data_IF_512180670358
#
_entry.id   IF_512180670358
#
_cell.length_a   1.000
_cell.length_b   1.000
_cell.length_c   1.000
_cell.angle_alpha   90.00
_cell.angle_beta   90.00
_cell.angle_gamma   90.00
#
_symmetry.space_group_name_H-M   'P 1'
#
loop_
_entity.id
_entity.type
_entity.pdbx_description
1 polymer ?
#
# COMPACT_ATOMS: atom_id res chain seq x y z
N UNK A 1 -20.03 -31.73 65.56
CA UNK A 1 -19.20 -31.79 64.33
C UNK A 1 -19.84 -30.70 63.44
N UNK A 2 -19.25 -29.48 63.59
CA UNK A 2 -18.21 -28.48 63.04
C UNK A 2 -18.13 -29.02 61.64
N UNK A 3 -18.51 -27.38 61.12
CA UNK A 3 -18.24 -26.53 60.00
C UNK A 3 -17.14 -26.92 59.21
N UNK A 4 -17.16 -26.64 57.76
CA UNK A 4 -16.02 -26.54 56.91
C UNK A 4 -16.40 -25.83 55.82
N UNK A 5 -16.14 -24.68 55.77
CA UNK A 5 -16.14 -23.84 54.37
C UNK A 5 -15.28 -24.07 53.32
N UNK A 6 -15.27 -24.02 52.42
CA UNK A 6 -14.14 -24.57 51.41
C UNK A 6 -14.32 -23.00 50.77
N UNK A 7 -13.08 -22.38 50.54
CA UNK A 7 -12.68 -21.00 50.16
C UNK A 7 -12.31 -21.39 48.69
N UNK A 8 -13.65 -20.82 47.45
CA UNK A 8 -13.12 -20.72 46.48
C UNK A 8 -12.08 -19.34 46.51
N UNK A 9 -10.72 -19.50 45.86
CA UNK A 9 -9.76 -18.35 45.61
C UNK A 9 -10.03 -18.44 43.80
N UNK A 10 -10.44 -17.56 43.40
CA UNK A 10 -10.62 -16.99 42.03
C UNK A 10 -8.84 -16.95 41.63
N UNK A 11 -8.94 -17.83 40.91
CA UNK A 11 -7.71 -17.22 39.86
C UNK A 11 -8.50 -16.39 38.73
N UNK A 12 -8.29 -15.29 38.83
CA UNK A 12 -8.50 -14.66 37.38
C UNK A 12 -7.63 -14.66 36.67
N UNK A 13 -7.45 -15.89 35.46
CA UNK A 13 -6.57 -15.95 34.97
C UNK A 13 -7.08 -14.70 33.54
N UNK A 14 -6.63 -13.72 33.58
CA UNK A 14 -6.65 -13.25 32.52
C UNK A 14 -6.44 -13.19 31.12
N UNK A 15 -7.10 -14.16 29.95
CA UNK A 15 -7.75 -14.67 28.72
C UNK A 15 -6.82 -13.65 27.90
N UNK A 16 -5.56 -13.19 27.50
CA UNK A 16 -5.62 -12.79 26.50
C UNK A 16 -5.78 -13.97 25.18
N UNK A 17 -7.00 -13.17 24.74
CA UNK A 17 -7.58 -13.93 23.41
C UNK A 17 -5.62 -13.63 22.20
N UNK A 18 -5.87 -15.25 21.94
CA UNK A 18 -4.89 -15.52 21.38
C UNK A 18 -5.21 -14.91 20.14
N UNK A 19 -4.10 -14.16 19.58
CA UNK A 19 -4.08 -13.32 18.50
C UNK A 19 -3.74 -14.05 17.32
N UNK A 20 -4.51 -14.75 16.15
CA UNK A 20 -3.86 -15.54 15.19
C UNK A 20 -2.72 -14.52 14.28
N UNK A 21 -1.41 -14.74 14.43
CA UNK A 21 -0.32 -14.51 14.55
C UNK A 21 0.14 -13.27 13.75
N UNK A 22 0.13 -11.95 14.27
CA UNK A 22 0.86 -10.91 13.63
C UNK A 22 2.20 -10.60 14.05
N UNK A 23 1.92 -11.14 15.73
CA UNK A 23 3.40 -11.10 16.19
C UNK A 23 4.07 -11.84 16.23
N UNK A 24 5.97 -11.85 15.75
CA UNK A 24 6.54 -12.66 15.67
C UNK A 24 7.43 -12.80 17.20
N UNK A 25 8.25 -13.73 17.63
CA UNK A 25 8.82 -13.67 18.93
C UNK A 25 10.13 -12.56 18.49
N UNK A 26 10.32 -11.60 19.89
CA UNK A 26 11.09 -10.82 19.58
C UNK A 26 10.15 -9.23 19.01
N UNK A 27 9.20 -9.23 18.91
CA UNK A 27 8.45 -7.97 18.67
C UNK A 27 8.31 -6.69 19.13
N UNK A 28 8.71 -5.73 19.30
CA UNK A 28 8.40 -5.10 20.40
C UNK A 28 6.95 -4.31 20.12
N UNK A 29 5.91 -3.74 20.99
CA UNK A 29 4.86 -3.39 20.74
C UNK A 29 4.18 -2.27 21.24
N UNK A 30 3.65 -1.13 21.03
CA UNK A 30 3.53 -0.18 21.74
C UNK A 30 1.75 0.51 21.29
N UNK A 31 0.61 0.11 22.39
CA UNK A 31 -0.90 0.08 22.13
C UNK A 31 -1.25 0.96 22.47
N UNK A 32 -1.80 2.26 21.88
CA UNK A 32 -2.81 3.44 22.68
C UNK A 32 -3.49 2.90 24.21
N UNK A 33 -3.17 3.81 24.71
CA UNK A 33 -4.50 4.03 25.85
C UNK A 33 -4.39 4.62 26.90
N UNK A 34 -5.20 4.66 27.51
CA UNK A 34 -4.96 6.40 28.41
C UNK A 34 -4.10 7.41 28.68
N UNK A 35 -3.66 8.17 28.22
CA UNK A 35 -2.59 9.08 28.44
C UNK A 35 -1.52 8.59 27.55
N UNK A 36 -1.35 7.18 27.05
CA UNK A 36 -0.17 7.01 25.85
C UNK A 36 -0.47 6.61 24.33
N UNK A 37 -0.07 7.58 23.87
CA UNK A 37 -0.03 7.83 22.36
C UNK A 37 0.98 6.78 21.74
N UNK A 38 1.71 6.64 21.87
CA UNK A 38 2.91 5.52 21.56
C UNK A 38 4.02 6.52 21.65
N UNK A 39 4.72 7.76 22.23
CA UNK A 39 5.60 8.72 21.73
C UNK A 39 6.73 8.34 21.01
N UNK A 40 7.63 8.56 20.11
CA UNK A 40 8.62 8.09 19.26
C UNK A 40 9.69 7.62 20.84
N UNK A 41 10.41 8.82 21.46
CA UNK A 41 10.97 9.51 22.16
C UNK A 41 11.38 7.60 22.92
N UNK A 42 9.62 6.84 23.40
CA UNK A 42 9.81 6.20 24.03
C UNK A 42 10.17 4.75 23.49
N UNK A 43 9.41 4.87 22.58
CA UNK A 43 9.60 3.86 21.72
C UNK A 43 10.97 2.80 21.79
N UNK A 44 11.03 1.41 22.35
CA UNK A 44 12.20 0.53 21.80
C UNK A 44 12.01 -0.23 20.91
N UNK A 45 12.99 -0.46 19.48
CA UNK A 45 13.19 -1.07 19.09
C UNK A 45 13.07 -2.42 18.92
N UNK A 46 12.66 -3.17 18.26
CA UNK A 46 13.11 -4.52 18.53
C UNK A 46 14.91 -4.87 17.50
N UNK A 47 15.30 -5.90 18.65
CA UNK A 47 16.69 -6.30 18.49
C UNK A 47 16.62 -7.10 17.05
N UNK A 48 15.57 -7.57 16.77
CA UNK A 48 15.80 -8.36 15.29
C UNK A 48 15.85 -7.81 14.21
N UNK A 49 14.94 -6.95 13.91
CA UNK A 49 14.58 -5.58 12.61
C UNK A 49 14.50 -4.33 12.78
N UNK A 50 15.08 -3.89 13.97
CA UNK A 50 15.02 -2.93 14.43
C UNK A 50 13.52 -2.12 14.13
N UNK A 51 12.45 -2.64 14.56
CA UNK A 51 11.02 -2.23 14.62
C UNK A 51 10.32 -2.35 15.86
N UNK A 52 9.02 -1.48 15.85
CA UNK A 52 7.81 -1.46 16.64
C UNK A 52 6.67 -1.63 16.21
N UNK A 53 5.88 -2.52 16.08
CA UNK A 53 4.29 -2.16 16.01
C UNK A 53 3.61 -1.48 16.76
N UNK A 54 3.03 -0.54 16.04
CA UNK A 54 2.06 0.15 17.04
C UNK A 54 0.06 -0.14 16.68
N UNK A 55 0.06 -0.07 17.79
CA UNK A 55 -1.59 -0.47 17.62
C UNK A 55 -2.46 0.65 18.10
N UNK A 56 -3.18 1.12 17.08
CA UNK A 56 -3.91 2.78 17.07
C UNK A 56 -5.41 2.35 18.20
N UNK A 57 -5.47 1.65 17.82
CA UNK A 57 -7.17 1.38 17.76
C UNK A 57 -8.11 1.90 17.77
N UNK A 58 -8.90 2.31 18.61
CA UNK A 58 -10.15 3.10 18.55
C UNK A 58 -11.32 2.71 16.87
N UNK A 59 -11.40 3.51 15.99
CA UNK A 59 -11.86 2.61 14.91
C UNK A 59 -11.10 2.28 13.71
N UNK A 60 -9.80 2.46 14.02
CA UNK A 60 -8.82 1.32 13.05
C UNK A 60 -9.28 -0.22 13.23
N UNK A 61 -9.41 -0.61 12.01
CA UNK A 61 -9.77 -2.32 11.65
C UNK A 61 -9.31 -3.05 10.59
N UNK A 62 -9.31 -4.16 10.28
CA UNK A 62 -9.11 -4.81 9.03
C UNK A 62 -10.61 -5.36 8.27
N UNK A 63 -10.68 -5.44 7.37
CA UNK A 63 -12.05 -5.80 6.34
C UNK A 63 -12.87 -6.23 7.12
N UNK A 64 -12.23 -7.74 7.70
CA UNK A 64 -13.15 -9.10 8.11
C UNK A 64 -12.84 -8.84 9.73
N UNK A 65 -14.46 -9.39 10.45
CA UNK A 65 -13.88 -10.06 11.80
C UNK A 65 -13.06 -11.22 12.01
N UNK A 66 -12.29 -11.56 12.81
CA UNK A 66 -11.65 -12.55 12.80
C UNK A 66 -12.21 -13.74 12.51
N UNK A 67 -11.40 -14.84 11.65
CA UNK A 67 -11.95 -16.51 11.05
C UNK A 67 -10.92 -17.12 10.85
N UNK A 68 -11.10 -18.29 10.67
CA UNK A 68 -10.21 -18.66 10.21
C UNK A 68 -10.54 -20.41 9.41
N UNK A 69 -10.50 -20.38 8.08
CA UNK A 69 -11.51 -22.15 7.38
C UNK A 69 -9.49 -22.34 7.09
N UNK A 70 -9.67 -23.63 8.00
CA UNK A 70 -8.56 -24.63 7.88
C UNK A 70 -8.56 -25.72 6.61
N UNK A 71 -9.71 -25.36 6.13
CA UNK A 71 -9.51 -26.40 4.54
C UNK A 71 -9.27 -25.36 2.86
N UNK A 72 -9.56 -24.27 3.21
CA UNK A 72 -9.02 -23.65 2.82
C UNK A 72 -7.81 -22.44 2.98
N UNK A 73 -7.47 -22.40 4.15
CA UNK A 73 -6.16 -21.50 4.52
C UNK A 73 -6.40 -20.45 4.67
N UNK A 74 -7.97 -19.82 4.38
CA UNK A 74 -8.14 -18.24 4.45
C UNK A 74 -8.23 -18.46 6.08
N UNK A 75 -7.55 -16.71 6.62
CA UNK A 75 -7.79 -16.33 7.38
C UNK A 75 -7.97 -14.77 7.43
N UNK A 76 -9.09 -14.59 8.28
CA UNK A 76 -8.79 -13.09 8.26
C UNK A 76 -8.48 -12.86 10.13
N UNK A 77 -7.96 -11.62 9.98
CA UNK A 77 -7.74 -10.63 11.65
C UNK A 77 -8.30 -9.30 11.98
N UNK A 78 -8.93 -8.63 12.51
CA UNK A 78 -10.05 -7.38 12.41
C UNK A 78 -9.07 -6.04 12.99
N UNK A 79 -7.91 -6.90 13.18
CA UNK A 79 -7.11 -5.92 14.42
C UNK A 79 -6.08 -5.39 12.98
N UNK A 80 -6.01 -3.62 13.18
CA UNK A 80 -4.99 -3.03 12.72
C UNK A 80 -3.83 -2.62 13.62
N UNK A 81 -2.52 -2.81 12.92
CA UNK A 81 -1.28 -1.77 13.59
C UNK A 81 -0.59 -1.34 12.40
N UNK A 82 0.38 -0.58 12.79
CA UNK A 82 1.46 -0.45 11.89
C UNK A 82 2.38 -0.45 12.10
N UNK A 83 3.98 -0.53 11.38
CA UNK A 83 4.96 -0.56 12.21
C UNK A 83 5.93 0.59 11.85
N UNK A 84 6.87 0.70 12.48
CA UNK A 84 7.96 1.88 12.98
C UNK A 84 9.51 1.31 13.18
N UNK A 85 10.13 2.27 12.36
CA UNK A 85 11.38 1.97 12.02
C UNK A 85 12.07 3.55 12.44
N UNK A 86 12.36 3.43 13.57
CA UNK A 86 12.73 4.83 14.41
C UNK A 86 14.24 4.86 13.92
N UNK A 87 14.41 6.27 13.93
CA UNK A 87 16.07 6.52 14.14
C UNK A 87 16.19 7.91 14.95
N UNK A 88 17.40 8.04 15.45
CA UNK A 88 17.65 9.12 16.50
C UNK A 88 17.44 10.52 15.35
N UNK A 89 17.84 10.48 14.31
CA UNK A 89 17.68 12.02 13.80
C UNK A 89 16.43 12.14 12.96
N UNK A 90 15.34 12.84 13.22
CA UNK A 90 14.34 12.89 13.03
C UNK A 90 14.04 13.70 11.51
N UNK A 91 15.06 13.96 10.72
CA UNK A 91 15.27 14.95 9.59
C UNK A 91 14.45 13.76 8.14
N UNK A 92 14.27 12.65 8.20
CA UNK A 92 13.82 11.72 6.96
C UNK A 92 13.26 10.91 7.10
N UNK A 93 12.22 11.20 6.50
CA UNK A 93 11.02 10.01 6.94
C UNK A 93 10.06 9.52 5.70
N UNK A 94 10.15 8.21 5.85
CA UNK A 94 9.35 7.41 4.34
C UNK A 94 8.50 6.73 5.16
N UNK A 95 7.51 7.58 4.59
CA UNK A 95 5.63 6.68 4.36
C UNK A 95 5.40 6.02 3.77
N UNK A 96 5.30 4.39 4.23
CA UNK A 96 5.53 3.29 2.93
C UNK A 96 4.02 2.70 3.15
N UNK A 97 3.19 2.68 2.14
CA UNK A 97 1.99 2.44 2.40
C UNK A 97 2.20 0.51 1.71
N UNK A 98 1.68 -0.31 2.23
CA UNK A 98 1.84 -1.77 1.80
C UNK A 98 0.64 -2.12 0.30
N UNK A 99 1.55 -3.13 -0.18
CA UNK A 99 0.21 -3.83 -1.56
C UNK A 99 -0.41 -5.30 -0.50
N UNK A 100 -0.92 -5.61 -1.76
CA UNK A 100 -1.73 -6.74 -1.08
C UNK A 100 -3.29 -6.93 -1.96
N UNK A 101 -3.02 -6.55 -3.36
CA UNK A 101 -4.27 -7.17 -4.14
C UNK A 101 -5.56 -6.17 -3.57
N UNK A 102 -6.83 -6.02 -4.12
CA UNK A 102 -7.91 -5.34 -3.93
C UNK A 102 -9.02 -6.43 -4.13
N UNK A 103 -10.03 -5.95 -3.62
CA UNK A 103 -11.92 -6.07 -4.82
C UNK A 103 -12.12 -4.82 -5.51
N UNK A 104 -12.85 -5.38 -6.17
CA UNK A 104 -13.23 -4.04 -7.51
C UNK A 104 -14.61 -3.88 -7.37
N UNK A 105 -15.41 -4.84 -6.61
CA UNK A 105 -16.62 -5.23 -6.79
C UNK A 105 -17.17 -5.57 -5.66
N UNK A 106 -19.00 -5.44 -5.63
CA UNK A 106 -19.02 -6.23 -4.81
C UNK A 106 -19.04 -7.51 -4.29
N UNK A 107 -18.95 -8.36 -5.41
CA UNK A 107 -18.70 -9.79 -5.68
C UNK A 107 -17.56 -10.40 -5.01
N UNK A 108 -16.24 -9.48 -5.78
CA UNK A 108 -14.92 -9.49 -4.97
C UNK A 108 -14.80 -9.04 -3.81
N UNK A 109 -15.64 -8.42 -3.43
CA UNK A 109 -15.62 -7.71 -2.14
C UNK A 109 -15.94 -8.86 -0.54
N UNK A 110 -17.08 -9.77 -1.50
CA UNK A 110 -18.02 -10.76 -0.56
C UNK A 110 -17.06 -11.84 -0.02
N UNK A 111 -17.19 -11.62 1.66
CA UNK A 111 -16.49 -12.69 2.11
C UNK A 111 -16.39 -13.99 1.82
N UNK A 112 -17.73 -14.40 1.73
CA UNK A 112 -17.74 -15.97 1.00
C UNK A 112 -17.03 -16.38 0.05
N UNK A 113 -17.16 -15.33 -1.05
CA UNK A 113 -16.15 -15.75 -2.15
C UNK A 113 -14.95 -15.63 -1.30
N UNK A 114 -14.11 -14.44 -1.01
CA UNK A 114 -12.52 -14.74 -1.02
C UNK A 114 -11.87 -15.65 0.20
N UNK A 115 -13.24 -16.42 1.11
CA UNK A 115 -12.92 -17.72 2.00
C UNK A 115 -12.82 -18.43 0.66
N UNK A 116 -13.78 -18.80 -0.28
CA UNK A 116 -13.83 -19.82 -1.18
C UNK A 116 -12.40 -19.74 -2.03
N UNK A 117 -11.91 -19.16 -2.32
CA UNK A 117 -10.65 -18.39 -3.21
C UNK A 117 -9.92 -19.08 -2.63
N UNK A 118 -9.75 -18.97 -0.98
CA UNK A 118 -8.52 -19.33 -0.16
C UNK A 118 -7.60 -18.32 -0.35
N UNK A 119 -6.56 -19.17 -0.90
CA UNK A 119 -4.53 -19.18 -1.35
C UNK A 119 -4.97 -17.90 -2.95
N UNK A 120 -5.73 -18.50 -3.57
CA UNK A 120 -6.26 -17.25 -4.91
C UNK A 120 -6.74 -16.25 -4.25
N UNK A 121 -7.01 -15.93 -3.26
CA UNK A 121 -8.40 -14.39 -2.82
C UNK A 121 -7.26 -13.36 -3.18
N UNK A 122 -8.15 -12.31 -3.93
CA UNK A 122 -8.09 -10.98 -4.31
C UNK A 122 -7.06 -9.64 -3.36
N UNK A 123 -7.33 -10.18 -2.19
CA UNK A 123 -6.43 -9.17 -1.20
C UNK A 123 -6.05 -10.13 -0.08
N UNK A 124 -5.16 -9.65 1.04
CA UNK A 124 -5.19 -9.98 2.28
C UNK A 124 -5.62 -9.43 3.50
N UNK A 125 -6.49 -10.14 4.06
CA UNK A 125 -7.51 -9.49 5.15
C UNK A 125 -7.13 -9.45 6.31
N UNK A 126 -5.80 -9.07 6.51
CA UNK A 126 -5.15 -9.43 7.88
C UNK A 126 -3.57 -8.58 7.58
N UNK A 127 -3.74 -7.64 8.50
CA UNK A 127 -2.49 -6.55 8.75
C UNK A 127 -1.38 -7.74 9.25
N UNK A 128 0.06 -6.92 8.29
CA UNK A 128 1.10 -7.69 8.19
C UNK A 128 2.65 -7.09 8.43
N UNK A 129 3.50 -7.13 9.30
CA UNK A 129 4.85 -6.46 9.34
C UNK A 129 5.64 -7.11 8.23
N UNK A 130 6.79 -6.22 7.75
CA UNK A 130 8.08 -6.80 6.74
C UNK A 130 8.98 -6.15 7.27
N UNK A 131 10.45 -6.75 6.77
CA UNK A 131 11.31 -6.44 7.74
C UNK A 131 12.68 -6.75 6.32
N UNK A 132 11.93 -6.85 4.84
CA UNK A 132 12.79 -7.52 4.06
C UNK A 132 12.69 -6.05 3.21
N UNK A 133 13.65 -5.96 2.14
CA UNK A 133 13.92 -4.79 1.40
C UNK A 133 14.51 -3.24 2.02
N UNK A 134 13.67 -2.68 1.71
CA UNK A 134 13.86 -1.97 1.82
C UNK A 134 13.21 -1.15 3.41
N UNK A 135 12.89 -1.81 4.08
CA UNK A 135 12.72 -2.07 5.31
C UNK A 135 14.04 -2.84 6.10
N UNK A 136 14.97 -3.69 5.14
CA UNK A 136 16.04 -4.20 6.38
C UNK A 136 17.31 -3.10 6.47
N UNK A 137 17.25 -3.13 8.25
CA UNK A 137 18.06 -2.09 8.42
C UNK A 137 19.34 -2.60 8.26
N UNK A 138 19.78 -4.04 8.41
CA UNK A 138 21.06 -4.51 8.42
C UNK A 138 21.93 -4.38 7.06
N UNK A 139 21.35 -4.55 5.82
CA UNK A 139 21.43 -4.11 4.74
C UNK A 139 22.65 -2.91 4.45
N UNK A 140 23.52 -2.57 4.46
CA UNK A 140 24.46 -1.69 4.05
C UNK A 140 24.10 -0.84 2.86
N UNK A 141 23.72 -1.04 1.77
CA UNK A 141 22.98 -0.95 0.52
C UNK A 141 21.69 -0.35 0.45
N UNK A 142 20.69 -0.29 1.20
CA UNK A 142 19.70 -0.19 1.74
C UNK A 142 19.59 1.40 1.85
N UNK A 143 19.32 1.77 1.05
CA UNK A 143 19.25 3.62 0.92
C UNK A 143 18.17 4.38 2.15
N UNK A 144 17.01 3.83 2.81
CA UNK A 144 16.72 4.06 3.58
C UNK A 144 16.74 3.98 4.69
N UNK A 145 17.99 3.11 4.98
CA UNK A 145 18.83 2.43 6.27
C UNK A 145 19.05 2.97 7.44
N UNK A 146 18.94 4.72 7.07
CA UNK A 146 18.84 5.76 7.90
C UNK A 146 18.24 6.73 8.07
N UNK A 147 16.79 6.58 7.04
CA UNK A 147 15.54 7.15 7.39
C UNK A 147 14.45 6.33 8.61
N UNK A 148 13.86 7.65 9.04
CA UNK A 148 12.85 6.90 9.50
C UNK A 148 11.79 6.31 8.91
N UNK A 149 11.13 4.81 9.10
CA UNK A 149 9.95 4.50 8.43
C UNK A 149 8.82 4.27 9.05
N UNK A 150 7.71 4.67 8.42
CA UNK A 150 6.72 4.38 8.84
C UNK A 150 5.86 3.43 7.69
N UNK A 151 5.87 2.26 8.23
CA UNK A 151 5.08 1.10 7.02
C UNK A 151 3.76 0.77 7.87
N UNK A 152 2.61 1.10 6.73
CA UNK A 152 1.13 1.33 7.03
C UNK A 152 0.76 -0.06 5.78
N UNK A 153 0.77 -1.20 7.04
CA UNK A 153 -0.27 -2.52 6.42
C UNK A 153 -0.89 -2.51 5.37
N UNK A 154 -1.28 -3.30 4.79
CA UNK A 154 -2.82 -3.20 4.36
C UNK A 154 -3.48 -4.13 4.30
N UNK A 155 -4.83 -4.13 4.67
CA UNK A 155 -5.53 -5.50 5.02
C UNK A 155 -7.34 -5.00 4.85
N UNK A 156 -7.30 -3.91 4.01
CA UNK A 156 -9.15 -3.66 3.63
C UNK A 156 -9.42 -3.60 2.59
N UNK A 157 -9.06 -4.36 1.40
CA UNK A 157 -9.34 -4.47 0.30
C UNK A 157 -9.90 -3.56 -0.70
N UNK A 158 -9.49 -2.51 -0.24
CA UNK A 158 -9.58 -0.65 -0.69
C UNK A 158 -9.35 -0.04 -0.97
N UNK A 159 -7.80 -0.25 -1.57
CA UNK A 159 -6.68 0.30 -1.43
C UNK A 159 -6.17 1.80 -0.30
N UNK A 160 -6.55 1.29 0.45
CA UNK A 160 -5.83 2.54 1.31
C UNK A 160 -6.86 3.89 1.96
N UNK A 161 -7.82 3.68 0.70
CA UNK A 161 -8.68 4.48 0.78
C UNK A 161 -10.45 4.48 0.70
N UNK A 162 -10.56 3.52 1.42
CA UNK A 162 -12.21 3.15 1.61
C UNK A 162 -12.71 3.68 3.13
N UNK A 163 -13.68 3.85 2.45
CA UNK A 163 -14.36 4.28 3.93
C UNK A 163 -16.37 3.73 3.75
N UNK A 164 -16.43 2.80 3.55
CA UNK A 164 -17.82 1.75 3.30
C UNK A 164 -17.77 0.43 3.86
N UNK A 165 -18.93 0.32 4.66
CA UNK A 165 -19.06 -1.23 4.64
C UNK A 165 -20.40 -1.74 3.86
N UNK A 166 -19.73 -3.09 3.58
CA UNK A 166 -20.55 -3.97 2.73
C UNK A 166 -21.00 -4.60 3.42
N UNK A 167 -22.03 -5.06 3.23
CA UNK A 167 -23.27 -6.43 3.92
C UNK A 167 -22.76 -7.77 3.71
N UNK A 168 -22.58 -8.25 4.99
CA UNK A 168 -22.32 -9.73 4.75
C UNK A 168 -23.73 -10.83 3.94
N UNK A 169 -23.76 -10.57 2.79
CA UNK A 169 -24.72 -11.63 1.93
C UNK A 169 -24.11 -12.00 0.92
N UNK A 170 -23.99 -13.08 1.02
CA UNK A 170 -23.86 -14.64 -0.01
C UNK A 170 -24.21 -13.90 -0.91
N UNK A 171 -23.57 -13.97 -2.60
CA UNK A 171 -23.66 -13.70 -3.90
C UNK A 171 -24.47 -14.80 -4.81
N UNK A 172 -23.92 -16.19 -4.60
CA UNK A 172 -24.02 -17.46 -5.23
C UNK A 172 -22.76 -17.48 -5.78
N UNK A 173 -22.10 -16.47 -6.61
CA UNK A 173 -21.04 -16.90 -6.75
C UNK A 173 -19.90 -17.79 -6.07
N UNK A 174 -19.73 -18.12 -4.72
CA UNK A 174 -18.89 -18.38 -4.09
C UNK A 174 -19.63 -20.35 -4.36
N UNK A 175 -20.61 -20.50 -4.75
CA UNK A 175 -21.24 -21.68 -5.20
C UNK A 175 -20.05 -22.65 -6.53
N UNK A 176 -19.25 -21.82 -7.05
CA UNK A 176 -19.16 -22.25 -8.03
C UNK A 176 -17.44 -22.93 -7.40
N UNK A 177 -16.93 -22.68 -6.07
CA UNK A 177 -15.55 -23.35 -5.74
C UNK A 177 -16.12 -24.28 -4.69
N UNK A 178 -17.26 -24.76 -4.24
CA UNK A 178 -17.51 -26.10 -3.82
C UNK A 178 -16.91 -25.92 -2.19
N UNK A 179 -17.50 -25.13 -1.96
CA UNK A 179 -16.39 -24.18 -0.25
C UNK A 179 -17.99 -24.22 0.62
N UNK A 180 -18.59 -24.91 0.39
CA UNK A 180 -19.32 -24.39 1.59
C UNK A 180 -19.59 -24.21 2.87
N UNK A 181 -18.44 -24.49 3.74
CA UNK A 181 -18.45 -23.97 4.87
C UNK A 181 -17.90 -22.29 4.84
N UNK A 182 -17.81 -21.59 4.19
CA UNK A 182 -17.45 -20.48 4.01
C UNK A 182 -18.70 -19.81 3.66
N UNK A 183 -19.59 -20.60 3.36
CA UNK A 183 -21.50 -19.18 2.83
C UNK A 183 -21.72 -19.75 4.66
N UNK A 184 -22.70 -18.62 4.34
CA UNK A 184 -23.75 -17.99 5.24
C UNK A 184 -22.82 -17.76 6.60
N UNK A 185 -21.93 -17.27 6.45
CA UNK A 185 -20.90 -17.00 7.27
C UNK A 185 -21.35 -15.01 7.76
N UNK A 186 -22.19 -14.79 6.91
CA UNK A 186 -22.67 -13.13 7.57
C UNK A 186 -22.01 -12.41 7.79
N UNK A 187 -20.55 -12.58 6.87
CA UNK A 187 -19.46 -11.42 7.64
C UNK A 187 -19.63 -10.02 6.95
N UNK A 188 -19.93 -8.53 7.55
CA UNK A 188 -19.30 -7.53 6.57
C UNK A 188 -18.06 -7.14 6.35
N UNK A 189 -17.91 -6.66 5.03
CA UNK A 189 -16.72 -5.70 4.53
C UNK A 189 -16.47 -4.86 5.14
N UNK A 190 -15.52 -4.00 5.85
CA UNK A 190 -15.03 -2.62 6.14
C UNK A 190 -14.08 -2.61 5.73
N UNK A 191 -14.50 -1.62 4.90
CA UNK A 191 -13.63 -0.62 4.05
C UNK A 191 -13.24 0.21 4.77
N UNK A 192 -12.37 0.35 5.54
CA UNK A 192 -11.40 1.09 6.63
C UNK A 192 -10.10 1.81 6.40
N UNK A 193 -9.85 1.49 4.98
CA UNK A 193 -8.60 1.82 4.46
C UNK A 193 -8.15 3.44 5.05
N UNK A 194 -9.08 4.06 4.99
CA UNK A 194 -8.71 5.83 5.08
C UNK A 194 -8.64 5.86 6.32
N UNK A 195 -9.57 5.41 7.72
CA UNK A 195 -9.72 5.61 9.09
C UNK A 195 -7.89 4.77 9.02
N UNK A 196 -7.74 3.68 8.73
CA UNK A 196 -6.51 3.40 9.21
C UNK A 196 -5.45 4.16 8.66
N UNK A 197 -5.34 4.70 7.40
CA UNK A 197 -4.41 4.95 6.96
C UNK A 197 -4.24 6.87 7.81
N UNK A 198 -5.34 7.65 8.10
CA UNK A 198 -5.14 8.34 8.71
C UNK A 198 -4.72 8.19 10.06
N UNK A 199 -4.92 6.73 11.02
CA UNK A 199 -4.28 6.97 12.18
C UNK A 199 -2.86 6.49 12.51
N UNK A 200 -2.35 6.31 11.56
CA UNK A 200 -0.72 5.66 10.88
C UNK A 200 -0.53 7.62 10.93
N UNK A 201 -0.83 8.07 9.66
CA UNK A 201 -0.07 9.53 9.55
C UNK A 201 -0.73 10.56 10.49
N UNK A 202 -1.54 10.64 10.98
CA UNK A 202 -1.68 11.28 12.73
C UNK A 202 -0.51 11.39 13.51
N UNK A 203 -0.40 9.73 13.70
CA UNK A 203 0.69 9.36 14.75
C UNK A 203 2.54 10.01 14.04
N UNK A 204 2.58 9.64 12.51
CA UNK A 204 3.37 9.69 12.26
C UNK A 204 3.50 11.82 11.93
N UNK A 205 2.83 12.55 11.78
CA UNK A 205 2.99 13.80 12.16
C UNK A 205 3.29 14.07 13.19
N UNK A 206 2.72 13.84 14.62
CA UNK A 206 2.84 13.82 16.07
C UNK A 206 4.18 13.93 16.24
N UNK A 207 4.64 12.76 15.91
CA UNK A 207 6.20 12.48 16.68
C UNK A 207 7.39 12.76 15.12
N UNK A 208 7.23 13.20 13.90
CA UNK A 208 7.71 13.71 12.94
C UNK A 208 7.48 14.74 12.51
N UNK A 209 7.38 16.18 13.16
CA UNK A 209 6.88 17.36 12.41
C UNK A 209 7.69 18.10 12.11
N UNK A 210 8.60 18.02 12.01
CA UNK A 210 9.59 18.92 11.12
C UNK A 210 10.84 17.89 10.60
N UNK A 211 10.38 17.35 9.95
CA UNK A 211 10.93 16.92 8.87
C UNK A 211 11.50 17.53 7.63
N UNK A 212 12.87 17.35 7.14
CA UNK A 212 13.51 17.84 5.96
C UNK A 212 13.27 17.37 4.24
N UNK A 213 13.14 15.90 4.80
CA UNK A 213 12.88 15.23 3.73
C UNK A 213 11.34 14.43 4.00
N UNK A 214 10.57 14.54 3.33
CA UNK A 214 9.62 13.16 3.31
C UNK A 214 9.47 12.76 1.63
N UNK A 215 9.26 11.35 2.33
CA UNK A 215 9.00 10.57 0.86
C UNK A 215 7.74 9.36 1.45
N UNK A 216 6.54 10.19 0.43
CA UNK A 216 5.09 9.28 0.41
C UNK A 216 5.51 8.66 -0.37
N UNK A 217 5.70 7.16 -0.17
CA UNK A 217 5.99 5.93 -1.25
C UNK A 217 5.15 4.79 -0.96
N UNK A 218 4.48 3.88 -2.13
CA UNK A 218 3.80 2.93 -2.03
C UNK A 218 3.92 1.43 -2.85
N UNK A 219 3.86 0.35 -2.53
CA UNK A 219 3.90 -0.46 -3.45
C UNK A 219 2.42 -1.46 -3.94
N UNK A 220 2.41 -1.88 -5.17
CA UNK A 220 0.76 -2.85 -5.51
C UNK A 220 -0.17 -1.37 -5.27
N UNK A 221 -1.25 -2.05 -4.15
CA UNK A 221 -2.19 -1.20 -4.05
C UNK A 221 -1.69 0.19 -3.43
N UNK A 222 -0.56 -0.07 -2.60
CA UNK A 222 0.06 0.90 -2.07
C UNK A 222 0.72 2.45 -3.52
N UNK A 223 0.64 1.70 -4.29
CA UNK A 223 0.91 2.47 -5.19
C UNK A 223 -0.16 3.76 -5.54
N UNK A 224 -0.80 2.76 -5.86
CA UNK A 224 -2.58 3.87 -5.84
C UNK A 224 -2.79 4.94 -4.95
N UNK A 225 -3.16 3.93 -3.53
CA UNK A 225 -2.87 4.79 -2.22
C UNK A 225 -2.10 6.11 -2.33
N UNK A 226 -0.94 5.94 -2.91
CA UNK A 226 -0.13 7.15 -2.34
C UNK A 226 -0.47 8.18 -3.54
N UNK A 227 -0.96 7.60 -4.81
CA UNK A 227 -1.26 8.45 -5.99
C UNK A 227 -2.42 9.44 -5.16
N UNK A 228 -3.57 8.72 -4.42
CA UNK A 228 -4.64 9.62 -4.18
C UNK A 228 -4.33 10.29 -2.86
N UNK A 229 -3.29 9.93 -2.17
CA UNK A 229 -2.96 10.13 -0.54
C UNK A 229 -2.31 11.78 -0.95
N UNK A 230 -1.53 11.84 -1.86
CA UNK A 230 -0.14 12.71 -2.23
C UNK A 230 -0.81 14.37 -1.56
N UNK A 231 -1.80 14.70 -2.09
CA UNK A 231 -2.41 16.20 -1.53
C UNK A 231 -2.68 16.23 -0.36
N UNK A 232 -3.37 15.36 0.21
CA UNK A 232 -3.67 14.76 1.91
C UNK A 232 -2.77 14.95 2.75
N UNK A 233 -1.75 13.84 2.26
CA UNK A 233 -0.30 13.76 3.50
C UNK A 233 1.00 15.28 2.83
N UNK A 234 0.93 16.16 1.38
CA UNK A 234 1.38 16.88 2.13
C UNK A 234 0.56 18.26 2.58
N UNK A 235 -0.70 18.61 2.76
CA UNK A 235 -1.74 19.29 3.72
C UNK A 235 -0.70 19.07 5.22
N UNK A 236 -0.71 17.53 5.27
CA UNK A 236 -0.28 17.28 6.90
C UNK A 236 0.80 17.98 7.19
N UNK A 237 1.55 18.23 6.62
CA UNK A 237 2.99 18.61 6.48
C UNK A 237 3.58 20.07 6.23
N UNK A 238 2.42 20.90 5.62
CA UNK A 238 2.44 21.86 5.33
C UNK A 238 3.28 22.22 4.29
N UNK A 239 3.63 21.05 3.48
CA UNK A 239 4.94 21.12 2.69
C UNK A 239 5.21 22.98 1.37
N UNK A 240 4.09 23.48 0.85
CA UNK A 240 3.49 24.42 0.34
C UNK A 240 4.58 25.54 0.55
N UNK A 241 4.90 25.65 2.09
CA UNK A 241 5.49 26.36 3.02
C UNK A 241 6.97 26.67 2.43
N UNK A 242 7.61 25.08 1.61
CA UNK A 242 9.49 25.17 1.35
C UNK A 242 9.58 24.22 1.94
N UNK A 243 9.53 24.45 3.41
CA UNK A 243 10.49 24.09 4.30
C UNK A 243 10.75 22.00 4.61
N UNK A 244 10.07 21.56 3.99
CA UNK A 244 9.30 20.12 3.30
C UNK A 244 9.99 19.92 2.09
N UNK A 245 11.18 19.38 1.52
CA UNK A 245 11.12 18.49 1.11
C UNK A 245 10.45 17.12 0.57
N UNK A 246 9.48 17.48 -0.56
CA UNK A 246 8.45 16.55 -0.37
C UNK A 246 8.25 16.25 -2.07
N UNK A 247 8.44 14.31 -1.44
CA UNK A 247 8.82 13.47 -3.56
C UNK A 247 8.06 12.15 -2.60
N UNK A 248 7.31 11.74 -4.41
CA UNK A 248 6.48 10.63 -4.30
C UNK A 248 6.78 9.26 -4.91
N UNK A 249 7.21 8.27 -4.80
CA UNK A 249 7.22 7.19 -5.09
C UNK A 249 6.40 5.73 -5.07
N UNK A 250 5.78 6.13 -6.60
CA UNK A 250 4.46 4.49 -6.82
C UNK A 250 5.78 3.52 -7.13
N UNK A 251 5.54 2.20 -6.49
CA UNK A 251 6.07 1.27 -7.08
C UNK A 251 5.16 0.37 -7.38
N UNK A 252 5.06 -0.10 -8.98
CA UNK A 252 4.30 -0.87 -9.50
C UNK A 252 2.58 -1.05 -9.81
N UNK A 253 2.64 0.11 -9.60
CA UNK A 253 1.31 -0.15 -10.45
C UNK A 253 0.61 1.61 -10.74
N UNK A 254 -0.12 1.89 -11.99
CA UNK A 254 -0.64 3.13 -12.52
C UNK A 254 -1.58 2.86 -12.89
N UNK A 255 -3.12 1.98 -12.45
CA UNK A 255 -4.11 2.40 -12.67
C UNK A 255 -4.86 2.17 -13.52
N UNK A 256 -4.07 1.44 -14.80
CA UNK A 256 -4.45 1.02 -15.62
C UNK A 256 -6.09 0.25 -15.81
N UNK A 257 -7.39 0.38 -16.48
CA UNK A 257 -8.31 -0.13 -16.07
C UNK A 257 -8.81 0.00 -17.55
N UNK A 258 -9.68 -1.12 -17.37
CA UNK A 258 -10.95 -1.35 -19.25
C UNK A 258 -11.71 0.25 -19.14
N UNK A 259 -11.80 0.24 -20.71
CA UNK A 259 -12.52 1.20 -21.02
C UNK A 259 -14.01 1.48 -20.75
N UNK A 260 -14.59 0.25 -19.87
CA UNK A 260 -15.80 0.54 -19.22
C UNK A 260 -15.88 1.30 -17.82
N UNK A 261 -14.59 0.72 -17.12
CA UNK A 261 -13.95 1.31 -16.13
C UNK A 261 -13.00 2.20 -15.69
N UNK A 262 -13.69 3.58 -15.26
CA UNK A 262 -12.97 4.73 -14.78
C UNK A 262 -12.54 4.42 -13.42
N UNK A 263 -11.18 4.81 -13.18
CA UNK A 263 -10.80 5.27 -11.27
C UNK A 263 -11.80 5.97 -11.02
N UNK A 264 -12.90 6.90 -11.53
CA UNK A 264 -14.04 7.76 -10.81
C UNK A 264 -15.21 6.47 -10.05
N UNK A 265 -15.17 5.67 -10.91
CA UNK A 265 -16.10 4.84 -10.52
C UNK A 265 -15.39 3.57 -9.61
N UNK A 266 -14.03 3.27 -9.52
CA UNK A 266 -13.53 2.27 -8.28
C UNK A 266 -13.59 3.47 -6.94
N UNK A 267 -12.88 4.84 -7.10
CA UNK A 267 -13.12 5.72 -5.62
C UNK A 267 -14.11 5.48 -5.19
N UNK A 268 -15.49 6.03 -6.10
CA UNK A 268 -16.63 5.98 -5.52
C UNK A 268 -17.37 4.68 -4.85
N UNK A 269 -16.94 3.70 -5.72
CA UNK A 269 -17.41 2.20 -4.76
C UNK A 269 -16.94 2.14 -3.59
N UNK A 270 -15.51 2.56 -3.34
CA UNK A 270 -15.02 2.41 -1.84
C UNK A 270 -15.53 3.34 -0.90
N UNK A 271 -16.26 4.49 -1.74
CA UNK A 271 -16.68 6.05 -0.55
C UNK A 271 -15.80 6.85 -0.75
N UNK A 272 -14.53 6.82 -1.46
CA UNK A 272 -13.51 7.49 -1.64
C UNK A 272 -13.64 8.95 -1.98
N UNK A 273 -15.00 9.04 -2.86
CA UNK A 273 -15.03 10.39 -3.70
C UNK A 273 -15.80 11.46 -2.54
N UNK A 274 -16.68 10.90 -0.98
CA UNK A 274 -16.77 11.35 -0.02
C UNK A 274 -15.92 12.12 1.17
N UNK A 275 -14.62 11.50 1.25
CA UNK A 275 -13.45 11.94 1.72
C UNK A 275 -12.95 12.98 1.51
N UNK A 276 -12.31 13.63 2.53
CA UNK A 276 -11.77 14.85 2.77
C UNK A 276 -9.99 14.73 2.44
N UNK A 277 -9.82 14.40 1.19
CA UNK A 277 -8.06 13.88 0.46
C UNK A 277 -7.85 15.46 0.37
N UNK A 278 -7.94 16.48 0.67
CA UNK A 278 -7.83 17.91 0.20
C UNK A 278 -7.85 18.11 -1.22
N UNK A 279 -8.22 16.91 -2.29
CA UNK A 279 -8.41 17.64 -3.47
C UNK A 279 -9.47 18.61 -4.29
N UNK A 280 -9.83 19.31 -5.01
CA UNK A 280 -9.82 20.53 -5.57
C UNK A 280 -11.81 20.34 -5.60
N UNK A 281 -13.10 21.10 -5.72
CA UNK A 281 -13.85 20.79 -5.95
C UNK A 281 -14.68 20.34 -6.97
N UNK A 282 -14.01 20.29 -7.90
CA UNK A 282 -14.06 19.94 -9.68
C UNK A 282 -13.81 18.63 -9.38
N UNK A 283 -12.46 18.03 -8.86
CA UNK A 283 -12.21 16.14 -9.10
C UNK A 283 -13.24 16.06 -8.01
N UNK A 284 -13.73 16.40 -6.73
CA UNK A 284 -14.68 15.60 -5.97
C UNK A 284 -16.08 15.44 -6.72
N UNK A 285 -16.46 16.55 -7.82
CA UNK A 285 -17.09 16.30 -8.98
C UNK A 285 -17.19 15.60 -9.70
N UNK A 286 -16.14 15.10 -10.33
CA UNK A 286 -15.91 14.45 -11.33
C UNK A 286 -16.01 12.55 -10.90
N UNK A 287 -15.04 12.41 -9.55
CA UNK A 287 -15.37 11.97 -9.13
C UNK A 287 -16.50 10.83 -8.48
N UNK A 288 -17.32 11.72 -8.01
CA UNK A 288 -18.90 11.25 -8.23
C UNK A 288 -19.58 11.03 -8.83
N UNK A 289 -19.24 11.77 -9.95
CA UNK A 289 -19.93 11.66 -11.50
C UNK A 289 -19.21 10.43 -11.91
N UNK A 290 -18.35 9.66 -11.82
CA UNK A 290 -17.45 8.39 -12.40
C UNK A 290 -16.96 8.77 -13.16
N UNK A 291 -16.32 10.00 -13.38
CA UNK A 291 -15.73 10.47 -15.23
C UNK A 291 -14.05 10.76 -14.88
N UNK A 292 -13.60 10.88 -13.53
CA UNK A 292 -12.12 10.84 -13.12
C UNK A 292 -11.02 9.95 -13.95
N UNK A 293 -10.26 10.40 -14.31
CA UNK A 293 -9.46 9.38 -15.16
C UNK A 293 -8.22 9.31 -14.12
N UNK A 294 -7.15 8.67 -14.77
CA UNK A 294 -6.01 8.24 -14.03
C UNK A 294 -4.85 9.40 -14.33
N UNK A 295 -5.36 10.14 -15.82
CA UNK A 295 -4.78 11.09 -15.33
C UNK A 295 -5.08 12.11 -14.93
N UNK A 296 -6.10 12.21 -14.60
CA UNK A 296 -6.90 13.21 -13.36
C UNK A 296 -6.02 13.07 -11.71
N UNK A 297 -6.32 11.95 -11.49
CA UNK A 297 -5.52 11.59 -10.08
C UNK A 297 -4.14 12.39 -10.13
N UNK A 298 -3.36 12.41 -10.85
CA UNK A 298 -2.01 12.37 -10.85
C UNK A 298 -1.61 14.01 -11.29
N UNK A 299 -2.44 14.20 -11.94
CA UNK A 299 -2.09 15.72 -12.82
C UNK A 299 -2.83 16.96 -11.98
N UNK A 300 -3.89 16.06 -11.11
CA UNK A 300 -4.45 17.26 -9.80
C UNK A 300 -2.92 17.84 -8.86
N UNK A 301 -2.47 16.53 -8.55
CA UNK A 301 -1.28 16.53 -7.65
C UNK A 301 -0.49 17.58 -8.03
N UNK A 302 0.06 16.99 -9.28
CA UNK A 302 1.57 17.88 -9.98
C UNK A 302 1.30 19.17 -10.35
N UNK A 303 -0.20 19.80 -10.64
CA UNK A 303 -0.56 21.29 -10.72
C UNK A 303 -0.57 21.50 -9.16
N UNK A 304 -0.74 21.12 -8.04
CA UNK A 304 -1.25 21.58 -6.78
C UNK A 304 0.08 21.97 -5.72
N UNK A 305 0.82 21.21 -6.20
CA UNK A 305 2.41 20.39 -5.39
C UNK A 305 3.22 20.85 -6.95
N UNK A 306 3.45 21.79 -7.24
CA UNK A 306 4.19 21.65 -8.62
C UNK A 306 5.77 21.26 -8.16
N UNK A 307 6.08 21.68 -6.98
CA UNK A 307 7.60 21.34 -6.61
C UNK A 307 7.78 19.98 -6.22
N UNK A 308 6.32 19.10 -5.97
CA UNK A 308 7.34 17.68 -5.78
C UNK A 308 7.61 16.60 -6.72
N UNK A 309 8.86 16.12 -6.65
CA UNK A 309 9.41 15.33 -7.55
C UNK A 309 8.85 14.12 -7.36
N UNK A 310 7.80 12.97 -8.43
CA UNK A 310 7.55 11.60 -8.33
C UNK A 310 8.75 10.95 -9.19
N UNK A 311 8.63 9.41 -8.85
CA UNK A 311 9.14 8.62 -9.35
C UNK A 311 8.34 6.96 -10.03
N UNK A 312 8.11 6.99 -10.59
CA UNK A 312 7.41 5.36 -10.69
C UNK A 312 8.49 4.29 -11.37
N UNK A 313 7.97 3.16 -10.41
CA UNK A 313 8.88 2.55 -10.79
C UNK A 313 8.19 1.33 -11.41
N UNK A 314 8.23 0.24 -12.74
CA UNK A 314 7.18 -0.43 -13.26
C UNK A 314 8.10 -1.80 -13.99
N UNK A 315 7.79 -2.83 -14.29
CA UNK A 315 7.41 -3.64 -15.18
C UNK A 315 6.63 -3.81 -16.26
N UNK A 316 7.38 -3.71 -17.74
CA UNK A 316 6.73 -3.53 -18.73
C UNK A 316 5.63 -4.30 -18.80
N UNK A 317 5.54 -5.85 -18.50
CA UNK A 317 4.48 -6.44 -18.47
C UNK A 317 4.27 -7.24 -16.92
N UNK A 318 3.81 -5.97 -16.10
CA UNK A 318 3.47 -6.42 -15.06
C UNK A 318 2.38 -7.70 -14.85
N UNK A 319 2.67 -8.65 -14.11
CA UNK A 319 1.67 -9.55 -14.18
C UNK A 319 0.41 -9.51 -13.38
N UNK A 320 0.51 -8.93 -12.16
CA UNK A 320 -0.44 -8.43 -11.33
C UNK A 320 -1.11 -7.47 -11.94
N UNK A 321 -0.65 -6.46 -12.39
CA UNK A 321 -1.41 -5.23 -12.82
C UNK A 321 -2.53 -6.00 -14.05
N UNK A 322 -2.26 -6.85 -14.68
CA UNK A 322 -2.77 -7.44 -16.12
C UNK A 322 -3.95 -8.20 -15.41
N UNK A 323 -3.34 -8.78 -14.57
CA UNK A 323 -4.73 -9.82 -13.73
C UNK A 323 -5.76 -8.89 -13.16
N UNK A 324 -5.39 -7.88 -12.32
CA UNK A 324 -6.41 -7.03 -12.33
C UNK A 324 -6.88 -5.94 -12.98
N UNK A 325 -6.39 -5.94 -14.11
CA UNK A 325 -7.50 -5.72 -15.51
C UNK A 325 -8.48 -6.59 -15.87
N UNK A 326 -8.15 -7.59 -15.94
CA UNK A 326 -8.98 -8.71 -15.98
C UNK A 326 -9.56 -8.81 -15.19
N UNK A 327 -9.71 -9.24 -14.01
CA UNK A 327 -10.71 -9.00 -13.20
C UNK A 327 -11.30 -7.67 -13.31
N UNK A 328 -11.43 -6.03 -13.16
CA UNK A 328 -11.72 -5.06 -13.39
C UNK A 328 -12.71 -5.59 -14.59
N UNK A 329 -12.58 -6.27 -15.55
CA UNK A 329 -12.97 -6.33 -17.15
C UNK A 329 -13.92 -7.29 -17.23
N UNK A 330 -13.43 -8.64 -16.65
CA UNK A 330 -14.96 -10.06 -16.68
C UNK A 330 -15.15 -10.18 -15.24
N UNK A 331 -14.86 -9.44 -14.49
CA UNK A 331 -15.49 -9.79 -12.71
C UNK A 331 -15.07 -10.96 -12.77
N UNK A 332 -15.34 -11.36 -11.24
CA UNK A 332 -14.83 -13.00 -10.84
C UNK A 332 -15.55 -14.22 -12.04
N UNK A 333 -16.45 -13.99 -12.88
CA UNK A 333 -17.09 -15.33 -13.79
C UNK A 333 -15.98 -15.44 -14.64
N UNK A 334 -14.84 -14.45 -14.94
CA UNK A 334 -14.03 -14.80 -15.70
C UNK A 334 -13.06 -15.80 -15.00
N UNK A 335 -13.05 -16.22 -13.67
CA UNK A 335 -11.66 -16.64 -13.42
C UNK A 335 -11.89 -18.29 -12.98
N UNK A 336 -10.85 -18.71 -13.24
CA UNK A 336 -9.96 -18.30 -14.01
C UNK A 336 -8.70 -17.60 -15.04
N UNK A 337 -8.21 -17.01 -15.05
CA UNK A 337 -8.12 -16.06 -16.46
C UNK A 337 -7.16 -16.70 -17.00
N UNK A 338 -7.83 -17.25 -18.54
CA UNK A 338 -6.68 -17.88 -19.21
C UNK A 338 -5.77 -17.08 -20.49
N UNK A 339 -6.58 -15.79 -20.39
CA UNK A 339 -5.72 -14.51 -20.47
C UNK A 339 -5.45 -12.83 -20.21
N UNK A 340 -4.34 -12.71 -20.17
CA UNK A 340 -4.31 -11.14 -19.68
C UNK A 340 -4.04 -10.21 -20.19
N UNK A 341 -4.43 -8.80 -20.19
CA UNK A 341 -3.94 -8.15 -21.41
C UNK A 341 -2.49 -8.14 -21.24
N UNK A 342 -2.49 -8.03 -22.88
CA UNK A 342 -0.87 -8.29 -23.61
C UNK A 342 0.04 -7.67 -22.89
N UNK A 343 1.53 -8.12 -22.75
CA UNK A 343 2.47 -6.97 -21.85
C UNK A 343 2.60 -5.26 -22.52
N UNK A 344 2.83 -5.64 -24.64
CA UNK A 344 3.00 -4.58 -24.85
C UNK A 344 1.65 -3.45 -24.68
N UNK A 345 0.69 -3.84 -24.71
CA UNK A 345 -0.68 -3.33 -24.68
C UNK A 345 -0.75 -2.62 -23.02
N UNK A 346 -0.40 -3.00 -21.97
CA UNK A 346 -0.07 -2.09 -20.63
C UNK A 346 1.47 -1.66 -20.50
N UNK A 347 2.05 -1.92 -21.54
CA UNK A 347 3.26 -1.09 -21.65
C UNK A 347 2.85 0.30 -22.36
N UNK A 348 2.28 -0.15 -23.45
CA UNK A 348 1.97 1.14 -23.84
C UNK A 348 0.87 1.87 -23.28
N UNK A 349 -0.36 1.69 -22.10
CA UNK A 349 -0.79 2.46 -21.38
C UNK A 349 -0.26 3.57 -20.52
N UNK A 350 1.11 2.15 -19.89
CA UNK A 350 1.55 3.40 -19.03
C UNK A 350 2.46 4.57 -19.70
N UNK A 351 3.09 4.16 -20.72
CA UNK A 351 3.43 4.93 -21.31
C UNK A 351 3.16 6.35 -21.90
N UNK A 352 1.48 6.03 -22.12
CA UNK A 352 0.61 7.06 -22.35
C UNK A 352 -0.10 8.09 -21.26
N UNK A 353 0.60 7.31 -20.24
CA UNK A 353 0.04 7.74 -18.79
C UNK A 353 1.32 9.44 -18.28
N UNK A 354 2.59 7.98 -18.24
CA UNK A 354 3.85 9.30 -17.96
C UNK A 354 4.11 10.30 -19.19
N UNK A 355 4.01 10.12 -20.30
CA UNK A 355 3.43 11.16 -21.09
C UNK A 355 3.08 12.42 -20.81
N UNK A 356 1.44 12.15 -20.55
CA UNK A 356 0.61 12.89 -19.67
C UNK A 356 0.99 14.25 -18.60
N UNK A 357 1.74 13.06 -17.56
CA UNK A 357 2.57 13.05 -16.14
C UNK A 357 3.57 14.48 -16.67
N UNK A 358 4.76 14.08 -17.45
CA UNK A 358 5.62 14.55 -17.26
C UNK A 358 5.36 16.22 -18.91
N UNK A 359 4.31 15.81 -19.31
CA UNK A 359 4.14 17.01 -19.67
C UNK A 359 3.10 18.58 -19.00
N UNK A 360 2.63 17.74 -17.44
CA UNK A 360 2.39 18.66 -16.76
C UNK A 360 3.38 18.73 -15.08
N UNK A 361 4.11 18.18 -15.24
CA UNK A 361 5.34 18.55 -14.59
C UNK A 361 6.76 17.65 -15.43
N UNK A 362 7.98 18.19 -15.45
CA UNK A 362 8.94 18.21 -15.97
C UNK A 362 9.67 17.30 -14.30
N UNK A 363 9.29 17.27 -13.35
CA UNK A 363 10.04 16.35 -12.18
C UNK A 363 9.25 15.12 -11.90
N UNK A 364 8.53 14.72 -13.04
CA UNK A 364 8.25 13.09 -13.29
C UNK A 364 9.34 12.55 -13.74
N UNK A 365 9.69 11.17 -12.72
CA UNK A 365 10.73 10.48 -13.70
C UNK A 365 10.08 9.22 -13.60
N UNK A 366 10.46 8.06 -14.47
CA UNK A 366 9.83 7.06 -14.31
C UNK A 366 11.09 5.51 -14.82
N UNK A 367 11.38 4.58 -14.09
CA UNK A 367 11.94 3.28 -14.52
C UNK A 367 11.00 2.28 -14.56
N UNK A 368 11.48 2.24 -16.17
CA UNK A 368 10.94 0.86 -16.72
C UNK A 368 11.80 -0.59 -16.53
N UNK A 369 11.36 -1.86 -16.14
CA UNK A 369 12.06 -2.93 -15.85
C UNK A 369 11.63 -3.93 -17.10
N UNK A 370 12.57 -4.49 -17.53
CA UNK A 370 11.57 -5.76 -18.75
C UNK A 370 11.13 -7.25 -17.89
N UNK A 371 10.17 -7.61 -18.58
CA UNK A 371 9.22 -8.69 -17.97
C UNK A 371 8.39 -8.27 -16.88
N UNK A 372 7.55 -9.40 -16.15
CA UNK A 372 6.59 -8.99 -15.18
C UNK A 372 6.71 -9.39 -14.30
N UNK A 373 7.40 -8.52 -13.40
CA UNK A 373 7.94 -8.90 -12.18
C UNK A 373 6.92 -7.96 -11.41
N UNK A 374 6.36 -7.98 -9.64
CA UNK A 374 5.32 -7.22 -9.35
C UNK A 374 6.53 -6.95 -7.98
N UNK A 375 6.41 -5.51 -7.54
CA UNK A 375 7.55 -4.69 -6.44
C UNK A 375 8.85 -5.32 -6.99
N UNK A 376 9.77 -4.07 -6.58
CA UNK A 376 10.72 -3.72 -6.75
C UNK A 376 11.47 -3.42 -5.21
N UNK A 377 10.93 -2.74 -4.46
CA UNK A 377 11.36 -2.08 -3.18
C UNK A 377 11.22 -3.21 -2.29
N UNK A 378 10.43 -4.04 -2.07
CA UNK A 378 10.47 -5.09 -0.90
C UNK A 378 11.39 -6.22 -1.21
N UNK A 379 12.07 -6.30 -2.90
CA UNK A 379 12.98 -7.24 -2.97
C UNK A 379 14.45 -7.13 -1.76
N UNK A 380 15.34 -7.91 -1.69
CA UNK A 380 16.20 -7.89 -0.47
C UNK A 380 17.44 -7.09 -1.59
N UNK A 381 17.38 -7.39 -2.65
CA UNK A 381 18.36 -6.67 -3.13
C UNK A 381 18.12 -5.46 -4.48
N UNK A 382 16.89 -5.00 -4.09
CA UNK A 382 15.63 -4.30 -5.13
C UNK A 382 17.34 -3.01 -5.57
N UNK A 383 18.16 -2.17 -4.82
CA UNK A 383 19.01 -1.87 -5.63
C UNK A 383 19.60 -2.45 -7.27
N UNK A 384 19.96 -3.62 -7.34
CA UNK A 384 20.48 -4.35 -8.45
C UNK A 384 19.54 -4.56 -9.57
N UNK A 385 18.06 -4.05 -9.71
CA UNK A 385 17.37 -4.54 -10.58
C UNK A 385 17.51 -3.18 -11.87
N UNK A 386 17.77 -3.91 -12.81
CA UNK A 386 18.02 -2.91 -14.15
C UNK A 386 17.36 -2.70 -15.22
N UNK A 387 16.82 -1.20 -14.78
CA UNK A 387 15.99 -0.96 -15.77
C UNK A 387 16.12 -0.96 -17.48
N UNK A 388 15.49 -0.64 -18.16
CA UNK A 388 15.59 -0.92 -19.46
C UNK A 388 16.13 -0.22 -20.44
N UNK A 389 16.92 0.76 -19.81
CA UNK A 389 17.89 1.76 -20.15
C UNK A 389 18.98 1.17 -19.86
N UNK A 390 19.30 0.39 -18.75
CA UNK A 390 20.37 -0.54 -18.34
C UNK A 390 20.97 0.34 -16.77
N UNK A 391 20.24 1.52 -16.88
CA UNK A 391 20.34 1.82 -15.49
C UNK A 391 20.04 1.34 -13.78
N UNK A 392 20.56 0.86 -13.15
CA UNK A 392 20.55 0.23 -11.93
C UNK A 392 19.23 1.26 -10.94
N UNK A 393 18.18 0.42 -10.29
CA UNK A 393 17.30 1.01 -9.37
C UNK A 393 17.91 2.05 -8.29
N UNK A 394 19.22 1.43 -7.59
CA UNK A 394 19.53 1.59 -6.62
C UNK A 394 19.77 3.31 -7.16
N UNK A 395 21.32 2.94 -7.91
CA UNK A 395 21.65 4.38 -8.59
C UNK A 395 20.56 5.51 -9.28
N UNK A 396 19.03 4.79 -9.56
CA UNK A 396 18.84 6.27 -10.13
C UNK A 396 17.48 6.58 -9.28
N UNK A 397 17.64 5.78 -8.12
CA UNK A 397 17.08 5.97 -6.67
C UNK A 397 17.96 6.87 -5.69
N UNK A 398 19.01 6.55 -5.86
CA UNK A 398 20.05 7.44 -4.95
C UNK A 398 20.20 9.10 -5.79
N UNK A 399 20.09 8.91 -6.97
CA UNK A 399 20.22 10.49 -7.35
C UNK A 399 18.99 10.82 -7.10
N UNK A 400 17.67 10.43 -7.59
CA UNK A 400 16.38 10.86 -7.03
C UNK A 400 16.30 11.50 -5.35
N UNK A 401 17.30 10.69 -4.86
CA UNK A 401 16.58 11.13 -3.22
C UNK A 401 17.87 12.37 -2.76
N UNK A 402 18.94 12.58 -3.95
CA UNK A 402 19.73 13.71 -3.84
C UNK A 402 19.02 14.82 -4.42
N UNK A 403 18.49 14.75 -5.44
CA UNK A 403 17.82 16.04 -5.84
C UNK A 403 16.93 16.29 -5.25
N UNK A 404 15.73 15.47 -4.14
CA UNK A 404 14.98 15.53 -3.50
C UNK A 404 15.73 16.40 -2.32
N UNK A 405 16.39 16.03 -2.15
CA UNK A 405 16.79 17.13 -0.62
C UNK A 405 17.63 18.16 -1.41
N UNK A 406 18.11 18.53 -2.57
CA UNK A 406 18.49 19.76 -3.51
C UNK A 406 18.16 19.97 -4.63
N UNK A 407 16.67 20.66 -4.30
CA UNK A 407 15.68 21.31 -5.47
C UNK A 407 16.29 21.43 -6.44
N UNK A 408 17.55 22.27 -6.85
CA UNK A 408 18.13 22.59 -7.75
C UNK A 408 18.79 21.66 -8.65
N UNK A 409 18.92 20.64 -8.58
CA UNK A 409 19.54 19.49 -9.08
C UNK A 409 18.66 18.77 -10.29
N UNK A 410 19.45 18.77 -11.06
CA UNK A 410 18.13 17.93 -12.42
C UNK A 410 17.44 16.65 -11.92
N UNK A 411 16.52 16.53 -12.67
CA UNK A 411 15.70 14.97 -12.53
C UNK A 411 16.83 14.06 -12.62
N UNK A 412 17.20 12.70 -12.58
CA UNK A 412 17.27 11.57 -13.30
C UNK A 412 16.67 11.57 -14.27
N UNK A 413 17.49 11.30 -15.38
CA UNK A 413 16.79 10.72 -17.27
C UNK A 413 17.40 9.34 -17.27
N UNK A 414 16.37 8.40 -17.49
CA UNK A 414 17.04 7.13 -18.17
C UNK A 414 17.76 7.28 -19.32
N UNK A 415 19.19 6.84 -19.14
CA UNK A 415 19.95 7.01 -20.20
C UNK A 415 20.07 5.44 -20.45
N UNK A 416 20.42 6.01 -22.20
CA UNK A 416 20.53 4.65 -23.25
C UNK A 416 22.00 4.27 -22.21
N UNK A 417 22.60 2.75 -21.64
CA UNK A 417 23.66 2.83 -22.21
C UNK A 417 24.54 2.24 -23.76
N UNK A 418 25.20 3.42 -24.21
CA UNK A 418 26.15 3.05 -24.92
C UNK A 418 26.44 1.28 -25.57
N UNK A 419 26.24 0.54 -24.59
CA UNK A 419 26.40 -0.71 -24.36
C UNK A 419 25.90 -1.35 -25.88
N UNK A 420 25.93 -1.99 -26.47
CA UNK A 420 25.23 -2.97 -27.36
C UNK A 420 25.87 -4.14 -26.96
N UNK A 421 24.88 -4.96 -26.86
CA UNK A 421 25.47 -6.42 -26.11
C UNK A 421 26.48 -7.01 -27.35
N UNK A 422 27.16 -7.59 -27.19
CA UNK A 422 28.10 -8.24 -28.41
C UNK A 422 27.47 -9.58 -28.75
N UNK A 423 27.01 -9.19 -30.09
CA UNK A 423 26.19 -10.00 -31.30
C UNK A 423 27.06 -11.50 -31.16
N UNK A 424 26.45 -12.25 -30.37
CA UNK A 424 26.52 -13.72 -30.42
C UNK A 424 26.80 -14.09 -31.76
N UNK A 425 27.60 -15.05 -31.98
CA UNK A 425 27.27 -15.68 -33.78
C UNK A 425 26.89 -17.03 -33.17
N UNK A 426 25.56 -17.03 -34.57
CA UNK A 426 24.59 -18.41 -34.19
C UNK A 426 25.73 -19.54 -33.81
N UNK A 427 25.19 -20.53 -33.70
CA UNK A 427 25.87 -21.82 -33.15
C UNK A 427 23.88 -23.25 -33.07
#
# INVERSE_FOLDING_TARGET
MVSYRSLLTSFFATTLLSTAQAYQPGDQICSYSAGTSCPIDTLKASDTDGSVLIYPGGNTRCAFDDYTDPKTGYTTNSTFFFQVFPKPERKKLLLMFQGGGACVDSNTCNFALQCSLGTSRTFAPAAAAASTGIFNRSDPNNLFKDWNVVHIPYCTGDLHIGSKVLEGVDTGFEGLFNQTQCMNQKKKMHMNGFENSKAALAWAKANYPDVEELVLSGMSAGALAVQALALYVGDLWNVNSGRVHYGIVPDSYMGILPAERTPGSVLNFYGTCGLDLKLPSSFVDSCKANTTTMIDVVTTTLKTLPQTPWFFINSKGDRTQRYFYQIAKDGILGYPFTNLLPPADLYAAMNKLIDAYKSASSRVSSLFVEGEQHVFLRGATYYDTVGDAGQKLGDFLSQWLSQLANPSTAPPKPTPTTSSPPVRPAC
#
